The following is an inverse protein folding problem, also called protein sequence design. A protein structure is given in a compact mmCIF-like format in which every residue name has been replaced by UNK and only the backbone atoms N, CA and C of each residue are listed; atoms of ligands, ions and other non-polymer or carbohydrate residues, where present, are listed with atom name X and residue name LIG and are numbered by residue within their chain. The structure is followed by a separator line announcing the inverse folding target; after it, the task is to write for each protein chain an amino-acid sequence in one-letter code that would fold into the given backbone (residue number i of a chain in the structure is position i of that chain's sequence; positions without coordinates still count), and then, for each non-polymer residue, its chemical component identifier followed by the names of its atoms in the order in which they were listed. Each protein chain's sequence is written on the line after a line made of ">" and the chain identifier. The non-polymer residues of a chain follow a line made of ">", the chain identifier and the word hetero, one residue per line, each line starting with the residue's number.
data_IF_350819093963
#
_entry.id   IF_350819093963
#
_cell.length_a   1.000
_cell.length_b   1.000
_cell.length_c   1.000
_cell.angle_alpha   90.00
_cell.angle_beta   90.00
_cell.angle_gamma   90.00
#
_symmetry.space_group_name_H-M   'P 1'
#
loop_
_entity.id
_entity.type
_entity.pdbx_description
1 polymer ?
#
# COMPACT_ATOMS: atom_id res chain seq x y z
N UNK A 1 -25.88 14.70 -2.31
CA UNK A 1 -24.36 13.51 -1.93
C UNK A 1 -23.46 13.76 -2.93
N UNK A 2 -21.88 14.09 -2.10
CA UNK A 2 -20.94 14.12 -2.33
C UNK A 2 -20.49 13.03 -2.47
N UNK A 3 -20.18 12.45 -3.37
CA UNK A 3 -18.86 10.98 -3.12
C UNK A 3 -17.73 11.31 -2.30
N UNK A 4 -17.68 10.62 -1.12
CA UNK A 4 -15.82 11.39 -0.47
C UNK A 4 -15.04 11.17 -1.78
N UNK A 5 -14.59 12.09 -2.41
CA UNK A 5 -13.91 11.60 -3.00
C UNK A 5 -12.19 10.84 -3.37
N UNK A 6 -12.42 10.33 -2.15
CA UNK A 6 -11.26 9.68 -1.56
C UNK A 6 -11.46 8.10 -1.41
N UNK A 7 -10.80 7.43 -2.54
CA UNK A 7 -10.48 6.00 -2.69
C UNK A 7 -9.80 5.94 -1.84
N UNK A 8 -9.52 5.99 0.11
CA UNK A 8 -8.50 5.60 0.99
C UNK A 8 -7.73 4.55 0.47
N UNK A 9 -8.04 3.45 -0.56
CA UNK A 9 -7.68 2.35 -0.54
C UNK A 9 -6.97 2.69 -2.20
N UNK A 10 -5.84 2.05 -2.56
CA UNK A 10 -4.53 2.51 -3.68
C UNK A 10 -4.47 1.40 -3.98
N UNK A 11 -4.59 0.38 -5.50
CA UNK A 11 -4.36 -0.81 -5.47
C UNK A 11 -2.59 -1.27 -5.47
N UNK A 12 -2.35 -2.06 -5.02
CA UNK A 12 -1.16 -2.50 -5.37
C UNK A 12 -0.12 -2.11 -6.09
N UNK A 13 -0.64 -2.07 -7.19
CA UNK A 13 0.07 -1.26 -8.80
C UNK A 13 1.07 0.17 -8.02
N UNK A 14 -0.43 1.17 -7.91
CA UNK A 14 -0.47 2.31 -7.17
C UNK A 14 0.36 2.39 -5.83
N UNK A 15 0.41 1.62 -5.16
CA UNK A 15 1.16 1.72 -3.79
C UNK A 15 2.50 1.76 -4.24
N UNK A 16 2.63 0.58 -5.16
CA UNK A 16 4.29 0.51 -5.52
C UNK A 16 4.89 1.52 -5.86
N UNK A 17 4.44 2.00 -6.82
CA UNK A 17 4.41 3.52 -7.56
C UNK A 17 4.72 4.60 -6.48
N UNK A 18 3.89 4.78 -5.47
CA UNK A 18 4.42 5.88 -4.72
C UNK A 18 5.35 5.26 -3.43
N UNK A 19 5.51 4.23 -3.15
CA UNK A 19 6.83 4.18 -2.59
C UNK A 19 8.17 3.92 -3.42
N UNK A 20 7.87 4.15 -4.74
CA UNK A 20 9.02 4.14 -5.76
C UNK A 20 9.71 2.61 -5.40
N UNK A 21 8.94 1.59 -5.62
CA UNK A 21 9.10 0.33 -5.80
C UNK A 21 8.39 -0.43 -6.62
N UNK A 22 8.67 -1.48 -7.06
CA UNK A 22 8.08 -2.72 -8.05
C UNK A 22 6.86 -3.66 -7.02
N UNK A 23 5.66 -3.41 -8.07
CA UNK A 23 4.71 -4.48 -7.81
C UNK A 23 5.39 -5.34 -7.64
N UNK A 24 6.45 -6.54 -7.48
CA UNK A 24 6.42 -7.50 -6.95
C UNK A 24 7.54 -7.47 -5.85
N UNK A 25 7.89 -6.70 -5.09
CA UNK A 25 8.40 -6.28 -4.06
C UNK A 25 7.08 -6.18 -2.99
N UNK A 26 6.11 -5.53 -3.29
CA UNK A 26 4.98 -5.30 -2.78
C UNK A 26 4.59 -6.72 -2.55
N UNK A 27 4.61 -7.60 -3.30
CA UNK A 27 3.62 -9.26 -3.52
C UNK A 27 4.63 -9.79 -2.37
N UNK A 28 6.17 -9.83 -2.34
CA UNK A 28 7.37 -10.54 -2.12
C UNK A 28 6.60 -10.54 -0.24
N UNK A 29 7.05 -8.94 -0.24
CA UNK A 29 6.26 -8.38 1.08
C UNK A 29 5.37 -8.88 1.43
N UNK A 30 4.16 -9.17 1.05
CA UNK A 30 2.96 -9.65 1.54
C UNK A 30 2.88 -10.81 1.76
N UNK A 31 3.59 -11.97 0.72
CA UNK A 31 3.82 -13.39 1.01
C UNK A 31 4.73 -14.08 2.44
N UNK A 32 5.70 -12.93 2.54
CA UNK A 32 6.45 -12.94 3.84
C UNK A 32 6.22 -12.45 4.96
N UNK A 33 4.87 -11.46 4.61
CA UNK A 33 4.62 -10.81 6.00
C UNK A 33 5.81 -10.11 6.29
N UNK A 34 6.54 -9.18 5.79
CA UNK A 34 7.80 -8.20 6.21
C UNK A 34 6.63 -7.25 5.76
N UNK A 35 6.68 -6.26 7.07
CA UNK A 35 5.52 -5.12 6.90
C UNK A 35 4.27 -5.40 7.39
N UNK A 36 3.51 -6.20 7.78
CA UNK A 36 2.11 -6.67 7.84
C UNK A 36 1.62 -5.37 8.52
N UNK A 37 2.23 -5.46 9.53
CA UNK A 37 1.62 -4.41 10.80
C UNK A 37 1.33 -2.78 10.22
N UNK A 38 2.68 -2.83 9.58
CA UNK A 38 2.37 -0.74 8.65
C UNK A 38 1.71 -1.02 7.30
N UNK A 39 1.94 -1.78 6.81
CA UNK A 39 1.03 -1.72 5.09
C UNK A 39 0.61 -3.48 4.93
N UNK A 40 -1.19 -3.02 6.11
CA UNK A 40 -2.27 -4.28 5.76
C UNK A 40 -2.46 -4.28 4.56
N UNK A 41 -2.07 -5.36 4.28
CA UNK A 41 -3.27 -6.14 2.58
C UNK A 41 -4.56 -6.22 2.99
N UNK A 42 -5.39 -5.01 2.39
CA UNK A 42 -6.89 -5.33 2.35
C UNK A 42 -7.08 -5.82 0.95
N UNK A 43 -8.14 -6.99 1.23
CA UNK A 43 -8.31 -7.91 -0.08
C UNK A 43 -9.68 -7.92 -0.36
N UNK A 44 -10.20 -7.23 -1.81
CA UNK A 44 -11.36 -6.61 -1.77
C UNK A 44 -11.87 -8.05 -2.63
N UNK A 45 -13.26 -7.87 -2.59
CA UNK A 45 -14.13 -9.44 -2.76
C UNK A 45 -13.61 -10.01 -4.76
N UNK A 46 -13.17 -8.77 -5.27
CA UNK A 46 -12.28 -8.95 -6.44
C UNK A 46 -10.99 -9.81 -6.28
N UNK A 47 -10.62 -10.53 -5.56
CA UNK A 47 -9.23 -10.68 -5.64
C UNK A 47 -8.41 -9.86 -5.64
N UNK A 48 -8.79 -8.69 -5.24
CA UNK A 48 -7.85 -7.75 -6.09
C UNK A 48 -7.11 -7.06 -4.75
N UNK A 49 -5.85 -6.46 -4.59
CA UNK A 49 -5.29 -5.76 -3.36
C UNK A 49 -4.97 -4.61 -3.37
N UNK A 50 -5.12 -4.44 -2.09
CA UNK A 50 -5.49 -2.62 -1.84
C UNK A 50 -4.30 -2.22 -0.55
N UNK A 51 -4.13 -1.33 -0.77
CA UNK A 51 -3.43 -0.94 0.56
C UNK A 51 -4.21 0.43 1.25
N UNK A 52 -4.40 0.75 1.89
CA UNK A 52 -4.57 2.78 2.34
C UNK A 52 -3.14 3.39 1.78
N UNK A 53 -3.94 4.67 1.18
CA UNK A 53 -2.81 5.35 1.33
C UNK A 53 -2.42 6.20 1.89
N UNK A 54 -3.08 6.31 3.08
CA UNK A 54 -2.43 7.03 4.13
C UNK A 54 -1.31 5.86 5.08
N UNK A 55 -1.26 4.66 5.28
CA UNK A 55 -0.39 4.22 5.42
C UNK A 55 0.74 3.91 4.65
N UNK A 56 0.66 3.81 3.11
CA UNK A 56 1.78 3.95 1.98
C UNK A 56 2.24 5.12 2.07
N UNK A 57 1.92 6.04 2.16
CA UNK A 57 2.85 7.50 2.54
C UNK A 57 3.23 7.25 3.45
N UNK A 58 2.65 7.06 4.64
CA UNK A 58 2.97 7.27 5.89
C UNK A 58 4.82 5.85 5.80
N UNK A 59 4.44 5.17 5.70
CA UNK A 59 5.87 3.93 5.20
C UNK A 59 6.47 4.63 4.33
N UNK A 60 6.41 5.18 3.10
CA UNK A 60 7.04 5.89 2.29
C UNK A 60 8.12 7.32 2.93
N UNK A 61 7.90 7.97 4.01
CA UNK A 61 8.06 9.03 4.83
C UNK A 61 8.97 7.85 5.82
N UNK A 62 8.61 7.35 6.68
CA UNK A 62 9.43 6.13 7.59
C UNK A 62 10.93 5.96 6.84
N UNK A 63 10.78 4.98 5.53
CA UNK A 63 11.77 4.63 4.44
C UNK A 63 12.37 5.68 4.14
N UNK A 64 12.49 7.16 4.24
CA UNK A 64 13.00 8.04 3.92
C UNK A 64 13.85 8.89 4.67
N UNK A 65 13.86 8.17 6.13
CA UNK A 65 14.08 9.44 7.24
C UNK A 65 15.88 8.03 7.92
N UNK A 66 15.58 7.14 7.27
CA UNK A 66 16.98 6.21 7.05
C UNK A 66 17.36 6.51 6.59
N UNK A 67 18.41 7.59 6.86
CA UNK A 67 19.70 8.28 6.02
C UNK A 67 20.37 9.59 6.97
#
# INVERSE_FOLDING_TARGET
>A
MRLPQNSDYVPSKEAAAILGLSPETLRFWRYTGKYKDMLPPFMHISRQIFYKKADVERFSEMSMTAT
#
